data_IF_216670086263
#
_entry.id   IF_216670086263
#
_cell.length_a   1.000
_cell.length_b   1.000
_cell.length_c   1.000
_cell.angle_alpha   90.00
_cell.angle_beta   90.00
_cell.angle_gamma   90.00
#
_symmetry.space_group_name_H-M   'P 1'
#
loop_
_entity.id
_entity.type
_entity.pdbx_description
1 polymer ?
#
# COMPACT_ATOMS: atom_id res chain seq x y z
N UNK A 1 -27.20 -14.95 -19.49
CA UNK A 1 -26.21 -14.20 -19.32
C UNK A 1 -24.92 -15.04 -18.34
N UNK A 2 -24.24 -15.80 -19.01
CA UNK A 2 -23.45 -16.72 -17.67
C UNK A 2 -22.01 -15.86 -17.56
N UNK A 3 -21.28 -15.76 -16.08
CA UNK A 3 -20.72 -14.62 -15.78
C UNK A 3 -19.76 -15.73 -14.50
N UNK A 4 -18.26 -15.25 -14.42
CA UNK A 4 -17.52 -15.97 -13.69
C UNK A 4 -16.98 -14.61 -12.48
N UNK A 5 -18.01 -14.32 -11.59
CA UNK A 5 -17.28 -13.45 -10.69
C UNK A 5 -16.26 -14.04 -9.82
N UNK A 6 -15.49 -12.94 -9.21
CA UNK A 6 -14.32 -12.53 -8.27
C UNK A 6 -14.86 -13.22 -6.78
N UNK A 7 -14.21 -14.59 -6.16
CA UNK A 7 -14.47 -14.79 -4.71
C UNK A 7 -14.87 -13.40 -3.68
N UNK A 8 -16.26 -13.32 -3.24
CA UNK A 8 -16.10 -12.56 -2.05
C UNK A 8 -16.10 -12.69 -0.91
N UNK A 9 -14.90 -12.40 -0.03
CA UNK A 9 -14.74 -12.66 1.26
C UNK A 9 -15.96 -12.68 1.99
N UNK A 10 -16.09 -13.60 2.83
CA UNK A 10 -16.62 -13.55 4.00
C UNK A 10 -17.06 -12.87 5.13
N UNK A 11 -17.48 -12.33 5.74
CA UNK A 11 -17.51 -11.41 7.00
C UNK A 11 -16.58 -11.43 8.16
N UNK A 12 -16.27 -12.97 8.61
CA UNK A 12 -15.35 -13.41 9.18
C UNK A 12 -13.77 -12.82 9.02
N UNK A 13 -13.90 -13.45 7.52
CA UNK A 13 -12.07 -13.42 6.52
C UNK A 13 -12.07 -12.02 6.45
N UNK A 14 -13.30 -11.03 6.31
CA UNK A 14 -12.91 -9.30 6.44
C UNK A 14 -12.48 -9.23 7.76
N UNK A 15 -13.47 -9.63 8.26
CA UNK A 15 -13.16 -9.42 9.92
C UNK A 15 -11.32 -9.69 10.31
N UNK A 16 -11.03 -11.12 9.79
CA UNK A 16 -9.92 -11.24 10.16
C UNK A 16 -8.78 -10.31 9.75
N UNK A 17 -8.97 -9.53 8.16
CA UNK A 17 -7.75 -8.67 7.42
C UNK A 17 -8.22 -7.56 7.68
N UNK A 18 -9.40 -7.15 8.41
CA UNK A 18 -9.48 -5.51 9.33
C UNK A 18 -8.00 -5.90 10.96
N UNK A 19 -8.11 -7.06 11.41
CA UNK A 19 -7.37 -6.98 12.11
C UNK A 19 -6.12 -7.23 12.02
N UNK A 20 -5.72 -7.78 11.12
CA UNK A 20 -4.36 -8.38 10.32
C UNK A 20 -3.78 -6.57 10.44
N UNK A 21 -4.18 -5.55 9.74
CA UNK A 21 -4.44 -4.24 9.50
C UNK A 21 -3.87 -3.80 10.96
N UNK A 22 -4.87 -3.65 11.45
CA UNK A 22 -4.78 -3.08 13.24
C UNK A 22 -3.11 -3.53 13.49
N UNK A 23 -3.40 -4.30 13.52
CA UNK A 23 -2.13 -5.33 14.31
C UNK A 23 -0.49 -4.86 13.63
N UNK A 24 -0.33 -4.88 12.36
CA UNK A 24 0.23 -4.32 11.58
C UNK A 24 0.71 -2.91 11.68
N UNK A 25 -0.78 -2.07 12.13
CA UNK A 25 -0.26 -0.51 12.51
C UNK A 25 0.26 -0.53 13.97
N UNK A 26 -0.20 -1.36 14.67
CA UNK A 26 0.46 -1.24 16.49
C UNK A 26 1.95 -1.70 16.61
N UNK A 27 1.75 -2.30 15.51
CA UNK A 27 3.90 -2.73 15.63
C UNK A 27 4.55 -1.51 14.73
N UNK A 28 4.25 -0.54 13.95
CA UNK A 28 5.41 0.56 13.42
C UNK A 28 4.68 1.54 14.31
N UNK A 29 2.99 1.70 14.87
CA UNK A 29 3.11 3.36 15.01
C UNK A 29 3.13 2.91 17.05
N UNK A 30 3.40 4.04 17.56
CA UNK A 30 3.61 3.97 19.20
C UNK A 30 2.18 5.01 19.27
N UNK A 31 1.60 4.95 19.98
CA UNK A 31 0.27 5.49 20.20
C UNK A 31 0.57 7.47 20.32
N UNK A 32 1.53 7.76 20.60
CA UNK A 32 1.57 9.13 20.19
C UNK A 32 1.73 9.69 18.54
N UNK A 33 2.47 8.73 17.99
CA UNK A 33 2.65 8.69 16.42
C UNK A 33 1.02 8.75 15.86
N UNK A 34 0.24 7.45 16.62
CA UNK A 34 -1.06 7.31 15.97
C UNK A 34 -2.32 8.51 16.17
N UNK A 35 -1.89 9.45 17.45
CA UNK A 35 -2.69 10.40 17.39
C UNK A 35 -2.10 11.74 16.81
N UNK A 36 -1.13 12.07 15.92
CA UNK A 36 -0.01 12.79 15.47
C UNK A 36 -1.21 12.76 14.32
N UNK A 37 -1.51 14.16 14.39
CA UNK A 37 -2.33 14.74 12.34
C UNK A 37 -1.38 14.51 10.94
N UNK A 38 0.25 13.52 11.52
CA UNK A 38 0.94 13.51 10.31
C UNK A 38 1.80 14.74 10.30
N UNK A 39 3.03 14.46 9.30
CA UNK A 39 3.91 15.13 9.25
C UNK A 39 3.92 16.04 7.86
N UNK A 40 4.23 16.54 7.28
CA UNK A 40 4.18 17.54 5.93
C UNK A 40 5.95 17.72 5.09
N UNK A 41 5.59 17.91 3.85
CA UNK A 41 6.76 17.83 3.13
C UNK A 41 7.66 16.93 3.25
N UNK A 42 9.21 17.43 2.74
CA UNK A 42 10.21 16.61 2.58
C UNK A 42 11.27 16.58 3.68
N UNK A 43 11.41 15.68 4.41
CA UNK A 43 12.07 15.22 5.76
C UNK A 43 13.58 14.88 4.64
N UNK A 44 15.06 15.62 5.86
CA UNK A 44 16.13 15.46 5.10
C UNK A 44 16.50 14.13 5.40
N UNK A 45 16.59 13.28 4.23
CA UNK A 45 17.27 12.33 4.15
C UNK A 45 16.41 11.04 3.86
N UNK A 46 15.01 11.21 3.88
CA UNK A 46 13.67 10.49 3.24
C UNK A 46 13.26 11.14 2.02
N UNK A 47 13.74 12.25 2.20
CA UNK A 47 12.54 13.03 1.03
C UNK A 47 11.08 12.55 1.17
N UNK A 48 10.45 12.56 1.97
CA UNK A 48 9.33 12.17 2.36
C UNK A 48 8.81 12.47 3.53
N UNK A 49 7.53 12.74 4.03
CA UNK A 49 6.68 12.71 5.52
C UNK A 49 7.09 11.06 6.45
N UNK A 50 7.90 11.37 7.34
CA UNK A 50 7.79 9.97 8.45
C UNK A 50 6.90 9.22 8.42
N UNK A 51 5.77 10.09 8.66
CA UNK A 51 4.15 9.26 8.61
C UNK A 51 4.15 8.30 7.24
N UNK A 52 4.16 8.83 6.38
CA UNK A 52 3.60 8.05 4.99
C UNK A 52 4.72 7.10 5.41
N UNK A 53 5.99 6.84 5.64
CA UNK A 53 7.08 5.97 5.38
C UNK A 53 6.45 4.73 6.29
N UNK A 54 5.52 5.39 7.54
CA UNK A 54 5.08 4.16 8.32
C UNK A 54 3.97 3.73 8.16
N UNK A 55 3.43 4.33 7.03
CA UNK A 55 2.16 3.56 6.43
C UNK A 55 2.63 2.62 5.65
N UNK A 56 3.22 2.85 4.77
CA UNK A 56 4.06 2.30 3.73
C UNK A 56 4.17 1.22 4.38
N UNK A 57 5.33 0.95 5.47
CA UNK A 57 5.87 -0.41 5.94
C UNK A 57 4.54 -1.04 6.73
N UNK A 58 2.99 0.10 7.05
CA UNK A 58 2.25 -0.82 7.58
C UNK A 58 1.57 -1.95 6.18
N UNK A 59 1.02 -1.13 5.41
CA UNK A 59 1.07 -1.61 4.06
C UNK A 59 1.99 -3.13 3.84
N UNK A 60 3.12 -2.73 3.24
CA UNK A 60 4.13 -4.04 3.10
C UNK A 60 3.64 -5.13 4.03
N UNK A 61 3.26 -4.61 5.37
CA UNK A 61 3.75 -5.87 6.39
C UNK A 61 1.77 -6.62 5.83
N UNK A 62 0.87 -5.65 6.13
CA UNK A 62 -0.26 -5.71 6.21
C UNK A 62 -0.84 -7.22 4.38
N UNK A 63 0.11 -6.51 3.52
CA UNK A 63 -0.25 -7.53 1.98
C UNK A 63 0.88 -8.66 2.30
N UNK A 64 1.99 -8.61 3.29
CA UNK A 64 3.10 -9.95 2.97
C UNK A 64 4.04 -9.77 1.87
N UNK A 65 4.39 -8.08 1.83
CA UNK A 65 5.46 -7.63 0.77
C UNK A 65 6.42 -7.27 1.21
N UNK A 66 7.67 -7.27 0.50
CA UNK A 66 9.04 -6.87 1.38
C UNK A 66 8.64 -5.28 1.63
N UNK A 67 7.89 -4.15 0.50
CA UNK A 67 8.17 -3.02 0.80
C UNK A 67 6.65 -2.26 -0.16
N UNK A 68 6.19 -1.28 0.08
CA UNK A 68 5.31 -0.60 -0.25
C UNK A 68 5.91 0.88 -0.32
N UNK A 69 5.15 1.37 -1.65
CA UNK A 69 4.78 3.03 -1.72
C UNK A 69 3.52 3.72 -2.17
N UNK A 70 3.56 5.09 -1.42
CA UNK A 70 1.95 5.50 -1.47
C UNK A 70 2.49 6.32 -2.79
N UNK A 71 2.04 6.17 -3.85
CA UNK A 71 2.23 7.38 -4.95
C UNK A 71 0.64 8.00 -5.31
N UNK A 72 1.22 9.78 -6.21
CA UNK A 72 -0.09 10.26 -6.50
C UNK A 72 -0.72 9.78 -7.96
N UNK A 73 -2.36 9.61 -8.06
CA UNK A 73 -2.58 9.40 -9.02
C UNK A 73 -3.65 8.17 -8.88
N UNK A 74 -3.60 7.62 -7.86
CA UNK A 74 -4.63 6.29 -7.81
C UNK A 74 -3.89 5.25 -8.35
N UNK A 75 -4.96 4.66 -8.66
CA UNK A 75 -4.62 3.16 -9.26
C UNK A 75 -4.10 3.31 -10.59
N UNK A 76 -4.06 4.36 -11.38
CA UNK A 76 -3.71 4.70 -12.78
C UNK A 76 -2.20 5.43 -12.51
N UNK A 77 -2.14 5.78 -11.22
CA UNK A 77 -0.68 6.01 -11.03
C UNK A 77 0.12 4.72 -10.29
N UNK A 78 -0.50 4.21 -9.64
CA UNK A 78 0.63 2.79 -9.02
C UNK A 78 0.84 2.50 -10.27
N UNK A 79 -0.31 2.00 -11.64
CA UNK A 79 0.33 1.10 -13.05
C UNK A 79 1.15 2.08 -13.69
N UNK A 80 1.14 3.00 -13.29
CA UNK A 80 1.92 3.66 -14.57
C UNK A 80 3.51 4.20 -13.63
N UNK A 81 3.64 3.82 -12.36
CA UNK A 81 4.98 3.55 -11.75
C UNK A 81 5.66 2.48 -11.89
N UNK A 82 4.35 1.20 -11.35
CA UNK A 82 4.67 0.20 -11.23
C UNK A 82 5.66 -0.70 -13.16
N UNK A 83 4.78 0.01 -13.71
CA UNK A 83 5.38 0.13 -15.53
C UNK A 83 6.50 0.78 -15.68
N UNK A 84 6.81 1.81 -15.39
CA UNK A 84 8.00 2.92 -15.42
C UNK A 84 9.24 2.33 -15.33
N UNK A 85 9.26 1.40 -13.98
CA UNK A 85 9.90 0.61 -12.98
C UNK A 85 10.51 -0.31 -13.27
N UNK A 86 10.01 -1.05 -13.96
CA UNK A 86 9.56 -3.10 -14.57
C UNK A 86 10.08 -2.95 -15.68
N UNK A 87 10.04 -1.78 -16.60
CA UNK A 87 9.63 -1.68 -18.20
C UNK A 87 10.20 -0.89 -19.25
N UNK A 88 10.84 -1.06 -19.91
CA UNK A 88 11.81 0.16 -20.71
C UNK A 88 10.88 0.38 -21.79
N UNK A 89 10.39 1.91 -22.54
CA UNK A 89 9.81 2.10 -23.58
C UNK A 89 10.22 1.17 -24.62
N UNK A 90 8.78 0.66 -25.41
CA UNK A 90 9.06 -0.07 -26.81
C UNK A 90 9.40 -1.81 -26.17
N UNK A 91 9.25 -1.99 -25.04
CA UNK A 91 9.21 -3.29 -24.93
C UNK A 91 7.72 -3.96 -24.71
N UNK A 92 7.63 -5.18 -24.71
CA UNK A 92 6.56 -5.83 -25.16
C UNK A 92 6.36 -6.37 -23.88
N UNK A 93 4.68 -6.52 -23.39
CA UNK A 93 4.02 -6.93 -22.18
C UNK A 93 3.13 -7.62 -22.51
N UNK A 94 3.20 -8.61 -21.93
CA UNK A 94 2.05 -9.83 -22.14
C UNK A 94 0.32 -9.34 -20.91
N UNK A 95 -0.51 -9.24 -21.74
CA UNK A 95 -1.56 -8.54 -20.94
C UNK A 95 -2.78 -9.45 -21.04
N UNK A 96 -3.76 -9.97 -19.72
CA UNK A 96 -4.64 -10.86 -19.80
C UNK A 96 -5.59 -10.56 -19.97
#
# INVERSE_FOLDING_TARGET
>A
METFPLYSRSFEEAKELQFKIVDCATKVFNGNDALSIGDLGVHKGTNEPLQTIRVEKVLARAFDAEDAVLVRGAGTGALRWALAATIKPGSTILVH
#
